data_IF_354542162075
#
_entry.id   IF_354542162075
#
_cell.length_a   1.000
_cell.length_b   1.000
_cell.length_c   1.000
_cell.angle_alpha   90.00
_cell.angle_beta   90.00
_cell.angle_gamma   90.00
#
_symmetry.space_group_name_H-M   'P 1'
#
loop_
_entity.id
_entity.type
_entity.pdbx_description
1 polymer ?
#
# COMPACT_ATOMS: atom_id res chain seq x y z
N UNK A 1 19.08 15.19 24.61
CA UNK A 1 17.90 15.90 23.93
C UNK A 1 17.11 14.67 22.85
N UNK A 2 15.87 14.45 23.58
CA UNK A 2 15.25 13.70 23.08
C UNK A 2 14.50 13.83 21.27
N UNK A 3 15.23 13.09 20.31
CA UNK A 3 14.80 13.46 19.00
C UNK A 3 13.20 13.35 19.10
N UNK A 4 12.95 14.49 18.67
CA UNK A 4 11.35 14.07 18.41
C UNK A 4 10.84 13.86 16.83
N UNK A 5 10.29 12.43 16.96
CA UNK A 5 10.21 11.98 15.10
C UNK A 5 8.79 12.96 14.76
N UNK A 6 8.97 13.20 13.46
CA UNK A 6 7.78 13.71 12.56
C UNK A 6 6.73 12.88 12.28
N UNK A 7 7.68 11.65 11.82
CA UNK A 7 6.94 10.68 11.01
C UNK A 7 7.19 9.17 11.95
N UNK A 8 6.59 8.30 11.61
CA UNK A 8 6.25 6.54 12.13
C UNK A 8 5.93 6.20 11.12
N UNK A 9 6.80 4.67 10.73
CA UNK A 9 6.52 3.60 10.31
C UNK A 9 6.12 2.40 11.59
N UNK A 10 5.28 2.06 11.30
CA UNK A 10 4.81 0.76 12.24
C UNK A 10 4.36 -0.35 11.43
N UNK A 11 4.86 -1.46 11.69
CA UNK A 11 4.39 -3.04 11.20
C UNK A 11 4.33 -3.82 11.86
N UNK A 12 3.25 -4.62 11.63
CA UNK A 12 3.77 -6.24 11.96
C UNK A 12 4.87 -6.80 11.48
N UNK A 13 5.32 -7.61 12.17
CA UNK A 13 6.48 -8.42 11.66
C UNK A 13 6.09 -9.78 9.92
N UNK A 14 6.26 -9.34 9.43
CA UNK A 14 6.08 -10.49 8.25
C UNK A 14 7.08 -11.34 8.66
N UNK A 15 7.16 -12.81 8.44
CA UNK A 15 8.20 -13.42 8.30
C UNK A 15 8.74 -14.33 6.70
N UNK A 16 9.40 -13.23 6.00
CA UNK A 16 9.98 -13.73 4.64
C UNK A 16 10.79 -15.15 4.41
N UNK A 17 10.31 -15.37 3.79
CA UNK A 17 10.59 -16.89 3.58
C UNK A 17 12.77 -16.77 3.09
N UNK A 18 13.68 -18.14 3.06
CA UNK A 18 14.53 -17.95 3.51
C UNK A 18 15.87 -17.08 4.32
N UNK A 19 14.76 -16.36 5.16
CA UNK A 19 15.61 -15.22 6.14
C UNK A 19 15.48 -15.99 7.38
N UNK A 20 16.61 -15.85 8.50
CA UNK A 20 16.98 -16.57 9.30
C UNK A 20 16.33 -16.62 10.44
N UNK A 21 14.56 -15.30 10.29
CA UNK A 21 13.48 -15.32 11.02
C UNK A 21 12.78 -17.21 10.84
N UNK A 22 12.53 -17.34 9.22
CA UNK A 22 11.69 -18.53 8.87
C UNK A 22 12.30 -19.62 9.00
N UNK A 23 13.38 -20.00 8.89
CA UNK A 23 14.44 -20.95 9.99
C UNK A 23 14.05 -21.43 10.87
N UNK A 24 13.95 -19.50 12.03
CA UNK A 24 13.39 -19.97 13.63
C UNK A 24 12.13 -20.62 13.29
N UNK A 25 11.12 -19.84 12.68
CA UNK A 25 10.03 -20.49 12.63
C UNK A 25 9.61 -21.67 12.87
N UNK A 26 10.05 -22.45 11.64
CA UNK A 26 9.94 -23.36 10.21
C UNK A 26 10.86 -24.76 11.60
N UNK A 27 11.81 -23.86 12.81
CA UNK A 27 12.33 -24.88 13.78
C UNK A 27 11.11 -24.63 15.25
N UNK A 28 10.61 -24.31 15.12
CA UNK A 28 10.02 -24.28 16.45
C UNK A 28 10.34 -23.07 17.65
N UNK A 29 11.13 -22.34 16.90
CA UNK A 29 12.03 -21.50 18.29
C UNK A 29 11.80 -20.09 18.28
N UNK A 30 10.56 -19.52 17.09
CA UNK A 30 9.67 -18.35 17.13
C UNK A 30 8.72 -18.67 16.95
N UNK A 31 7.71 -18.37 17.69
CA UNK A 31 6.36 -17.96 17.75
C UNK A 31 5.87 -16.81 17.43
N UNK A 32 4.93 -16.93 16.66
CA UNK A 32 4.42 -15.85 16.01
C UNK A 32 3.26 -15.39 17.17
N UNK A 33 2.89 -14.36 17.81
CA UNK A 33 1.66 -13.96 18.26
C UNK A 33 0.57 -14.11 17.98
N UNK A 34 -1.02 -14.41 18.76
CA UNK A 34 -1.85 -14.75 17.65
C UNK A 34 -2.78 -13.81 17.02
N UNK A 35 -3.39 -13.84 16.01
CA UNK A 35 -4.05 -12.85 15.62
C UNK A 35 -4.97 -12.08 15.85
N UNK A 36 -5.54 -12.38 17.22
CA UNK A 36 -6.38 -11.06 18.37
C UNK A 36 -5.10 -10.59 19.15
N UNK A 37 -4.34 -11.06 19.35
CA UNK A 37 -3.03 -10.35 20.53
C UNK A 37 -2.55 -9.14 19.54
N UNK A 38 -1.75 -9.52 17.77
CA UNK A 38 -1.60 -8.71 16.99
C UNK A 38 -2.15 -7.16 16.82
N UNK A 39 -4.03 -7.85 16.47
CA UNK A 39 -4.69 -6.75 16.57
C UNK A 39 -5.28 -6.24 17.61
N UNK A 40 -4.55 -6.13 18.99
CA UNK A 40 -4.69 -5.36 19.86
C UNK A 40 -3.83 -4.66 19.97
N UNK A 41 -2.62 -5.15 19.55
CA UNK A 41 -1.17 -4.59 19.06
C UNK A 41 -1.25 -3.34 18.39
N UNK A 42 -2.16 -3.34 17.37
CA UNK A 42 -2.38 -2.49 16.17
C UNK A 42 -2.82 -1.60 16.47
N UNK A 43 -4.19 -1.97 16.90
CA UNK A 43 -4.80 -1.12 18.12
C UNK A 43 -4.72 -0.10 19.08
N UNK A 44 -3.65 -0.31 20.22
CA UNK A 44 -2.71 0.24 20.85
C UNK A 44 -1.88 1.06 20.47
N UNK A 45 -1.56 0.93 19.33
CA UNK A 45 -0.45 1.53 18.21
C UNK A 45 -1.19 2.67 18.11
N UNK A 46 -2.16 2.62 17.43
CA UNK A 46 -3.42 3.75 16.50
C UNK A 46 -3.47 4.80 18.06
N UNK A 47 -3.51 4.06 18.93
CA UNK A 47 -4.18 4.63 20.30
C UNK A 47 -3.57 5.66 20.34
N UNK A 48 -2.04 4.90 20.72
CA UNK A 48 -1.28 5.50 21.63
C UNK A 48 -0.60 6.84 20.56
N UNK A 49 -0.42 6.41 19.87
CA UNK A 49 0.68 7.00 18.87
C UNK A 49 -0.52 8.97 17.93
N UNK A 50 -1.76 8.52 18.31
CA UNK A 50 -2.65 9.90 18.19
C UNK A 50 -2.93 10.42 19.05
N UNK A 51 -2.94 9.87 20.22
CA UNK A 51 -2.76 10.42 21.81
C UNK A 51 -1.53 11.32 21.79
N UNK A 52 -0.67 11.28 21.27
CA UNK A 52 0.57 11.63 20.89
C UNK A 52 0.69 12.73 19.86
N UNK A 53 -0.47 13.18 19.50
CA UNK A 53 -0.62 14.33 17.86
C UNK A 53 0.33 13.49 16.75
N UNK A 54 0.48 12.63 16.29
CA UNK A 54 0.41 11.87 15.28
C UNK A 54 -0.80 11.60 14.63
N UNK A 55 -1.29 11.78 13.14
CA UNK A 55 -2.39 11.59 12.42
C UNK A 55 -1.92 9.81 11.73
N UNK A 56 -2.79 8.96 11.84
CA UNK A 56 -2.86 8.09 11.13
C UNK A 56 -3.10 7.82 9.91
N UNK A 57 -2.66 7.95 8.65
CA UNK A 57 -2.80 8.39 7.20
C UNK A 57 -2.78 7.19 6.45
N UNK A 58 -2.22 6.16 6.50
CA UNK A 58 -2.72 4.99 5.82
C UNK A 58 -2.21 3.49 6.99
N UNK A 59 -2.71 2.89 6.16
CA UNK A 59 -2.41 1.46 7.34
C UNK A 59 -0.97 1.20 8.14
N UNK A 60 -0.35 1.67 7.55
CA UNK A 60 1.19 1.32 8.31
C UNK A 60 2.22 2.84 8.56
N UNK A 61 1.87 3.65 8.57
CA UNK A 61 2.31 4.98 8.39
C UNK A 61 1.48 5.81 9.67
N UNK A 62 1.82 6.81 10.14
CA UNK A 62 1.70 7.77 11.37
C UNK A 62 2.77 9.18 11.11
N UNK A 63 2.19 10.24 10.81
CA UNK A 63 2.75 11.58 10.62
C UNK A 63 2.14 12.94 11.83
N UNK A 64 3.23 13.83 12.06
CA UNK A 64 2.95 15.04 12.33
C UNK A 64 1.89 15.80 11.14
N UNK A 65 0.67 17.07 11.40
CA UNK A 65 0.18 17.40 10.28
C UNK A 65 0.99 17.98 9.25
N UNK A 66 1.16 17.71 8.35
CA UNK A 66 1.64 18.18 7.36
C UNK A 66 3.10 17.28 7.15
N UNK A 67 3.60 16.39 7.71
CA UNK A 67 4.82 15.49 7.61
C UNK A 67 4.54 14.34 7.16
N UNK A 68 3.55 14.00 7.08
CA UNK A 68 2.97 12.81 5.51
C UNK A 68 4.09 12.48 4.67
N UNK A 69 4.82 11.18 4.55
CA UNK A 69 5.21 11.03 3.48
C UNK A 69 4.26 10.94 2.37
N UNK A 70 5.01 12.03 1.31
CA UNK A 70 4.88 12.32 -0.09
C UNK A 70 5.06 11.48 -1.09
N UNK A 71 6.29 10.79 -0.98
CA UNK A 71 6.46 9.52 -1.58
C UNK A 71 5.67 8.41 -1.52
N UNK A 72 5.69 8.09 -0.50
CA UNK A 72 4.72 7.14 0.20
C UNK A 72 3.26 7.10 -0.71
N UNK A 73 2.41 8.61 -0.54
CA UNK A 73 1.34 8.76 -0.71
C UNK A 73 1.40 8.67 -2.45
N UNK A 74 2.18 9.11 -2.78
CA UNK A 74 2.42 9.23 -4.75
C UNK A 74 2.45 7.52 -5.09
N UNK A 75 2.91 6.68 -4.52
CA UNK A 75 2.63 5.11 -4.49
C UNK A 75 0.94 5.25 -4.32
N UNK A 76 0.11 5.30 -3.34
CA UNK A 76 -0.80 4.82 -2.61
C UNK A 76 -1.98 5.27 -3.74
N UNK A 77 -1.39 6.72 -4.05
CA UNK A 77 -2.33 7.34 -5.25
C UNK A 77 -2.44 6.62 -6.54
N UNK A 78 -1.28 5.78 -6.94
CA UNK A 78 -0.90 4.68 -7.81
C UNK A 78 -0.39 6.08 -9.22
N UNK A 79 -0.11 6.96 -8.68
CA UNK A 79 0.15 7.92 -9.79
C UNK A 79 1.72 7.59 -10.87
N UNK A 80 2.32 8.67 -11.69
CA UNK A 80 3.71 8.32 -12.53
C UNK A 80 4.40 8.27 -11.41
N UNK A 81 5.64 7.88 -11.11
CA UNK A 81 6.68 7.26 -10.25
C UNK A 81 7.95 6.94 -10.89
N UNK A 82 9.01 7.51 -10.78
CA UNK A 82 10.35 7.14 -11.79
C UNK A 82 11.63 7.05 -10.55
N UNK A 83 11.61 5.45 -10.35
CA UNK A 83 13.15 5.17 -9.35
C UNK A 83 13.99 5.39 -10.52
N UNK A 84 14.84 5.68 -9.43
CA UNK A 84 16.72 5.55 -9.63
C UNK A 84 17.61 4.42 -9.17
N UNK A 85 18.24 4.29 -9.78
CA UNK A 85 19.00 3.44 -9.61
C UNK A 85 18.92 1.58 -9.70
N UNK A 86 19.92 0.97 -9.13
CA UNK A 86 19.92 -0.45 -9.40
C UNK A 86 18.63 -1.24 -8.50
N UNK A 87 17.92 -2.11 -9.49
CA UNK A 87 16.55 -2.76 -9.10
C UNK A 87 15.21 -1.69 -8.34
N UNK A 88 15.50 -0.44 -8.63
CA UNK A 88 14.59 0.42 -8.45
C UNK A 88 13.18 0.13 -9.54
N UNK A 89 12.42 0.21 -9.02
CA UNK A 89 10.79 -0.13 -9.68
C UNK A 89 10.35 1.57 -10.25
N UNK A 90 9.70 1.66 -11.09
CA UNK A 90 9.06 2.63 -11.82
C UNK A 90 7.52 2.19 -12.33
N UNK A 91 6.46 3.32 -12.42
CA UNK A 91 5.51 3.20 -12.86
C UNK A 91 4.92 4.55 -13.94
N UNK A 92 4.96 4.28 -15.04
CA UNK A 92 4.40 5.93 -16.09
C UNK A 92 2.99 5.34 -17.04
N UNK A 93 2.72 6.13 -17.24
CA UNK A 93 1.20 5.84 -18.03
C UNK A 93 0.66 4.54 -18.23
N UNK A 94 0.56 3.74 -16.77
CA UNK A 94 -0.07 2.68 -16.81
C UNK A 94 1.18 1.54 -17.50
N UNK A 95 2.50 1.80 -17.36
CA UNK A 95 3.15 0.74 -17.81
C UNK A 95 4.58 0.89 -16.35
N UNK A 96 4.47 -0.91 -15.84
CA UNK A 96 5.23 -0.72 -14.91
C UNK A 96 7.02 -1.26 -15.54
N UNK A 97 8.02 -0.64 -15.03
CA UNK A 97 9.49 -1.13 -15.55
C UNK A 97 10.16 -1.32 -13.89
N UNK A 98 10.95 -2.26 -13.97
CA UNK A 98 12.24 -2.31 -13.19
C UNK A 98 13.78 -2.01 -14.01
N UNK A 99 14.48 -1.60 -12.90
CA UNK A 99 16.12 -1.66 -13.27
C UNK A 99 16.66 -2.92 -13.18
N UNK A 100 17.82 -3.51 -13.82
CA UNK A 100 18.24 -4.01 -13.35
C UNK A 100 19.15 -4.40 -11.94
N UNK A 101 19.13 -4.97 -10.90
CA UNK A 101 19.21 -5.56 -9.52
C UNK A 101 20.47 -4.90 -9.30
N UNK A 102 21.58 -5.88 -10.13
CA UNK A 102 23.40 -5.80 -9.51
C UNK A 102 23.59 -4.53 -9.64
N UNK A 103 24.57 -3.62 -9.01
CA UNK A 103 25.02 -2.76 -9.35
C UNK A 103 25.93 -2.40 -10.47
N UNK A 104 26.85 -3.18 -10.49
CA UNK A 104 27.92 -3.04 -11.15
C UNK A 104 26.94 -3.41 -12.76
N UNK A 105 25.65 -4.22 -13.26
CA UNK A 105 25.29 -4.43 -14.37
C UNK A 105 24.51 -3.08 -14.88
N UNK A 106 24.11 -2.71 -13.58
CA UNK A 106 23.13 -1.49 -13.71
C UNK A 106 23.88 -0.35 -14.34
N UNK A 107 25.32 0.15 -13.52
CA UNK A 107 26.30 0.79 -14.41
C UNK A 107 27.02 0.54 -15.65
N UNK A 108 26.77 -0.46 -16.05
CA UNK A 108 27.42 -0.72 -17.28
C UNK A 108 26.38 -0.28 -18.26
N UNK A 109 25.12 -0.98 -18.26
CA UNK A 109 23.91 -0.67 -19.05
C UNK A 109 23.75 0.74 -19.32
N UNK A 110 23.77 1.31 -18.43
CA UNK A 110 23.33 3.01 -18.29
C UNK A 110 24.72 3.84 -19.38
N UNK A 111 26.05 3.11 -18.98
CA UNK A 111 26.65 3.87 -19.73
C UNK A 111 26.82 3.22 -20.92
N UNK A 112 26.44 2.32 -21.53
CA UNK A 112 26.74 1.89 -22.86
C UNK A 112 25.56 2.10 -23.90
N UNK A 113 24.09 1.59 -22.88
CA UNK A 113 22.63 1.61 -23.44
C UNK A 113 22.08 2.63 -23.15
N UNK A 114 22.01 3.70 -22.40
CA UNK A 114 21.73 4.69 -21.43
C UNK A 114 20.27 4.10 -21.16
N UNK A 115 20.09 3.00 -21.21
CA UNK A 115 19.27 2.30 -20.35
C UNK A 115 19.13 1.48 -19.46
N UNK A 116 18.75 0.19 -18.37
CA UNK A 116 18.97 -0.37 -17.55
C UNK A 116 17.68 -0.68 -17.28
N UNK A 117 16.49 -0.92 -17.93
CA UNK A 117 15.39 -1.48 -17.44
C UNK A 117 15.50 -3.28 -17.77
N UNK A 118 15.30 -3.89 -16.85
CA UNK A 118 15.71 -5.40 -17.10
C UNK A 118 14.31 -6.20 -17.49
N UNK A 119 12.96 -5.39 -16.55
CA UNK A 119 11.65 -5.46 -17.23
C UNK A 119 11.12 -4.51 -17.47
N UNK A 120 9.47 -4.88 -18.50
CA UNK A 120 8.75 -3.89 -18.32
C UNK A 120 7.50 -4.93 -18.63
N UNK A 121 6.23 -4.37 -18.07
CA UNK A 121 4.88 -4.29 -17.94
C UNK A 121 3.58 -3.25 -18.42
N UNK A 122 2.74 -3.61 -19.79
CA UNK A 122 1.74 -2.72 -19.29
C UNK A 122 0.65 -3.51 -18.86
N UNK A 123 -0.06 -2.75 -18.03
CA UNK A 123 -0.91 -3.08 -17.33
C UNK A 123 -2.48 -3.25 -18.36
N UNK A 124 -2.90 -4.53 -18.29
CA UNK A 124 -4.49 -4.25 -19.22
C UNK A 124 -5.65 -3.38 -18.08
N UNK A 125 -6.02 -2.79 -18.79
CA UNK A 125 -7.04 -1.82 -17.50
C UNK A 125 -7.80 -2.30 -16.74
N UNK A 126 -8.19 -3.99 -16.74
CA UNK A 126 -8.92 -4.53 -15.30
C UNK A 126 -7.70 -4.59 -14.10
N UNK A 127 -6.33 -5.04 -14.61
CA UNK A 127 -5.01 -4.83 -13.57
C UNK A 127 -5.12 -3.68 -13.09
N UNK A 128 -5.11 -2.61 -13.69
CA UNK A 128 -4.60 -1.36 -13.54
C UNK A 128 -5.94 -0.80 -12.71
N UNK A 129 -7.04 -0.75 -13.01
CA UNK A 129 -8.00 -0.67 -11.92
C UNK A 129 -7.86 -1.63 -10.64
N UNK A 130 -7.76 -2.79 -10.36
CA UNK A 130 -7.77 -3.17 -9.32
C UNK A 130 -6.35 -3.00 -8.55
N UNK A 131 -5.42 -2.83 -9.20
CA UNK A 131 -4.31 -2.14 -8.37
C UNK A 131 -4.23 -0.58 -7.91
N UNK A 132 -5.35 -0.06 -8.69
CA UNK A 132 -5.26 1.27 -8.07
C UNK A 132 -6.08 1.26 -6.81
N UNK A 133 -7.31 0.45 -6.80
CA UNK A 133 -7.94 0.55 -5.43
C UNK A 133 -6.99 -0.48 -4.76
N UNK A 134 -6.51 -1.21 -5.09
CA UNK A 134 -5.60 -2.24 -3.58
C UNK A 134 -4.75 -0.80 -3.31
N UNK A 135 -3.81 -0.42 -3.88
CA UNK A 135 -3.04 0.87 -3.35
C UNK A 135 -3.80 1.63 -2.64
N UNK A 136 -5.18 2.67 -3.03
CA UNK A 136 -5.58 3.77 -2.88
C UNK A 136 -6.35 3.33 -1.54
N UNK A 137 -7.09 2.46 -1.18
CA UNK A 137 -7.36 1.61 -0.02
C UNK A 137 -6.97 1.10 1.57
N UNK A 138 -5.25 1.37 1.10
CA UNK A 138 -4.17 1.59 2.02
C UNK A 138 -4.06 2.84 2.89
N UNK A 139 -4.73 4.02 2.15
CA UNK A 139 -4.71 5.57 2.49
C UNK A 139 -5.90 5.28 3.23
N UNK A 140 -6.09 5.94 4.41
CA UNK A 140 -7.30 6.14 5.35
C UNK A 140 -8.41 7.13 4.64
N UNK A 141 -8.03 7.85 3.97
CA UNK A 141 -8.53 8.81 2.73
C UNK A 141 -9.86 8.18 2.16
N UNK A 142 -9.20 7.12 1.60
CA UNK A 142 -9.54 6.16 0.60
C UNK A 142 -9.14 6.84 -0.60
N UNK A 143 -9.81 6.06 -1.94
CA UNK A 143 -9.65 6.25 -3.52
C UNK A 143 -10.98 7.44 -3.79
N UNK A 144 -10.89 8.64 -4.18
CA UNK A 144 -12.08 9.27 -5.04
C UNK A 144 -12.56 8.64 -6.22
N UNK A 145 -13.97 8.34 -6.16
CA UNK A 145 -14.91 7.86 -6.65
C UNK A 145 -14.72 8.47 -8.16
N UNK A 146 -14.78 9.68 -8.35
CA UNK A 146 -14.82 10.56 -9.60
C UNK A 146 -13.52 10.44 -10.19
N UNK A 147 -12.06 10.71 -9.45
CA UNK A 147 -10.98 10.79 -10.05
C UNK A 147 -10.51 8.84 -10.61
N UNK A 148 -11.35 8.20 -10.29
CA UNK A 148 -11.29 6.81 -10.54
C UNK A 148 -11.85 6.46 -12.03
N UNK A 149 -13.34 7.30 -12.28
CA UNK A 149 -14.75 7.16 -12.83
C UNK A 149 -13.45 7.82 -14.19
N UNK A 150 -13.04 9.01 -14.37
CA UNK A 150 -12.49 9.69 -15.07
C UNK A 150 -10.89 9.32 -15.87
N UNK A 151 -10.20 8.52 -14.75
CA UNK A 151 -9.20 7.54 -14.76
C UNK A 151 -9.29 6.67 -16.02
N UNK A 152 -10.22 5.84 -15.86
CA UNK A 152 -10.57 4.39 -16.34
C UNK A 152 -11.68 4.61 -17.49
N UNK A 153 -12.66 5.67 -17.33
CA UNK A 153 -13.77 5.92 -18.50
C UNK A 153 -14.98 4.92 -18.26
N UNK A 154 -14.73 4.87 -16.86
CA UNK A 154 -16.20 3.30 -16.32
C UNK A 154 -16.73 4.14 -15.07
N UNK A 155 -18.05 3.67 -14.86
CA UNK A 155 -18.49 3.81 -13.60
C UNK A 155 -18.43 2.66 -12.92
N UNK A 156 -17.66 3.37 -11.66
CA UNK A 156 -17.36 2.93 -10.49
C UNK A 156 -18.09 1.97 -9.93
N UNK A 157 -19.09 2.73 -9.35
CA UNK A 157 -20.49 2.50 -8.93
C UNK A 157 -21.22 0.77 -9.63
N UNK A 158 -21.30 1.06 -10.81
CA UNK A 158 -22.30 -0.22 -11.10
C UNK A 158 -20.86 -1.08 -11.35
N UNK A 159 -19.67 -0.60 -11.52
CA UNK A 159 -18.86 -1.92 -11.81
C UNK A 159 -18.40 -3.02 -11.18
N UNK A 160 -18.49 -2.43 -9.51
CA UNK A 160 -18.15 -3.15 -8.33
C UNK A 160 -19.61 -3.16 -7.01
N UNK A 161 -20.80 -2.64 -7.69
CA UNK A 161 -21.71 -2.95 -7.05
C UNK A 161 -22.29 -3.80 -6.08
N UNK A 162 -21.92 -5.05 -6.59
CA UNK A 162 -22.22 -6.38 -6.00
C UNK A 162 -21.10 -6.32 -4.86
N UNK A 163 -20.18 -5.94 -5.27
CA UNK A 163 -18.99 -6.28 -3.69
C UNK A 163 -19.16 -5.01 -2.81
N UNK A 164 -19.58 -3.81 -3.39
CA UNK A 164 -19.65 -2.45 -2.85
C UNK A 164 -21.22 -3.17 -1.49
N UNK A 165 -22.37 -3.57 -2.14
CA UNK A 165 -23.04 -3.98 -1.44
C UNK A 165 -23.10 -4.70 -0.27
N UNK A 166 -22.50 -5.77 -0.44
CA UNK A 166 -21.91 -7.02 0.49
C UNK A 166 -20.82 -6.42 1.32
N UNK A 167 -19.92 -5.30 1.08
CA UNK A 167 -18.47 -4.64 1.72
C UNK A 167 -19.59 -3.92 2.62
N UNK A 168 -20.34 -3.05 1.81
CA UNK A 168 -21.17 -2.27 3.40
C UNK A 168 -22.33 -2.82 4.15
N UNK A 169 -22.75 -3.85 3.50
CA UNK A 169 -23.55 -4.56 4.95
C UNK A 169 -22.65 -5.37 5.89
N UNK A 170 -21.34 -5.67 5.39
CA UNK A 170 -20.34 -6.39 6.19
C UNK A 170 -20.05 -4.89 7.51
N UNK A 171 -20.70 -3.81 6.75
CA UNK A 171 -19.88 -2.56 7.52
C UNK A 171 -18.04 -2.60 7.61
N UNK A 172 -17.87 -2.85 6.52
CA UNK A 172 -16.14 -3.23 6.01
C UNK A 172 -15.78 -1.99 5.48
N UNK A 173 -16.64 -1.06 4.85
CA UNK A 173 -16.22 0.06 3.73
C UNK A 173 -17.42 1.09 4.19
N UNK A 174 -17.09 2.04 3.40
CA UNK A 174 -17.80 3.33 3.54
C UNK A 174 -17.40 4.63 2.25
N UNK A 175 -18.96 4.93 2.07
CA UNK A 175 -18.62 5.84 1.01
C UNK A 175 -19.05 7.17 1.27
N UNK A 176 -18.21 8.60 1.21
CA UNK A 176 -18.48 9.08 1.74
C UNK A 176 -17.71 10.41 1.06
N UNK A 177 -18.63 11.27 0.55
CA UNK A 177 -17.87 12.65 -0.11
C UNK A 177 -16.77 12.27 -1.27
N UNK A 178 -17.48 11.24 -1.98
CA UNK A 178 -16.89 11.08 -3.53
C UNK A 178 -16.03 10.06 -3.04
N UNK A 179 -15.77 9.79 -1.87
CA UNK A 179 -14.14 8.97 -1.92
C UNK A 179 -14.96 7.23 -0.68
N UNK A 180 -14.46 6.29 -1.73
CA UNK A 180 -14.38 5.10 -1.13
C UNK A 180 -13.45 4.68 0.04
N UNK A 181 -13.64 4.32 1.32
CA UNK A 181 -12.14 4.36 2.13
C UNK A 181 -13.02 3.02 2.57
N UNK A 182 -12.00 2.23 3.55
CA UNK A 182 -12.34 1.16 4.80
C UNK A 182 -12.85 2.05 5.97
N UNK A 183 -13.27 1.15 6.90
CA UNK A 183 -14.17 1.86 7.99
C UNK A 183 -13.37 1.31 8.98
N UNK A 184 -13.59 1.88 10.12
CA UNK A 184 -12.60 1.24 11.06
C UNK A 184 -12.46 -0.41 11.70
N UNK A 185 -13.75 -1.32 11.23
CA UNK A 185 -13.75 -2.53 11.25
C UNK A 185 -12.75 -3.14 10.03
N UNK A 186 -13.24 -2.81 8.74
CA UNK A 186 -12.52 -2.97 7.87
C UNK A 186 -10.68 -2.50 7.38
N UNK A 187 -10.71 -1.00 8.45
CA UNK A 187 -9.06 -1.05 8.35
C UNK A 187 -8.14 -2.18 8.89
N UNK A 188 -8.70 -3.23 10.09
CA UNK A 188 -8.32 -4.12 10.66
C UNK A 188 -8.43 -5.93 9.33
N UNK A 189 -8.99 -5.68 8.32
CA UNK A 189 -9.46 -6.86 7.45
C UNK A 189 -9.02 -5.92 5.98
N UNK A 190 -8.19 -5.66 5.89
CA UNK A 190 -7.66 -4.71 4.65
C UNK A 190 -7.49 -5.56 3.56
N UNK A 191 -6.71 -6.29 3.82
CA UNK A 191 -6.40 -7.51 2.80
C UNK A 191 -7.65 -8.14 1.94
N UNK A 192 -8.48 -8.42 2.87
CA UNK A 192 -9.62 -9.06 2.68
C UNK A 192 -10.38 -8.33 1.74
N UNK A 193 -10.75 -6.93 2.13
CA UNK A 193 -11.55 -6.32 1.47
C UNK A 193 -10.91 -6.00 0.33
N UNK A 194 -9.86 -5.61 0.07
CA UNK A 194 -8.76 -5.33 -1.19
C UNK A 194 -9.06 -6.66 -2.08
N UNK A 195 -8.95 -7.93 -1.64
CA UNK A 195 -8.99 -8.64 -2.80
C UNK A 195 -10.59 -9.34 -2.57
N UNK A 196 -11.46 -8.59 -2.19
CA UNK A 196 -12.76 -8.83 -3.13
C UNK A 196 -12.96 -7.71 -4.30
N UNK A 197 -11.88 -6.86 -5.02
CA UNK A 197 -11.94 -6.14 -5.85
C UNK A 197 -10.82 -6.39 -7.20
N UNK A 198 -9.74 -7.33 -6.61
CA UNK A 198 -9.13 -7.94 -7.99
C UNK A 198 -9.48 -9.28 -8.00
#
# INVERSE_FOLDING_TARGET
>A
MGKNPEHLSTYNLTIEQGTAFSKLQSNGKLIMPEDGHQLELYKKTIERLTKKGFHHYEISNFARQGKECKHNITYWENTNTLGLGAGASSYINGTRFKNINLPAHYIRQVKEEKTAVEHSETLEPRQAMGETIMLGLRLLKGISIHQFERRFQVSFTNLFKKIIHSLKEKELILIEDDCLRLSPKGLFLADSVILEFI
#
